data_IF_275437104778
#
_entry.id   IF_275437104778
#
_cell.length_a   1.000
_cell.length_b   1.000
_cell.length_c   1.000
_cell.angle_alpha   90.00
_cell.angle_beta   90.00
_cell.angle_gamma   90.00
#
_symmetry.space_group_name_H-M   'P 1'
#
loop_
_entity.id
_entity.type
_entity.pdbx_description
1 polymer ?
#
# COMPACT_ATOMS: atom_id res chain seq x y z
N UNK A 1 -33.66 25.20 15.11
CA UNK A 1 -32.56 24.41 15.38
C UNK A 1 -31.80 22.90 14.70
N UNK A 2 -33.47 22.77 14.09
CA UNK A 2 -32.93 21.27 13.12
C UNK A 2 -32.43 21.95 11.87
N UNK A 3 -32.79 23.29 11.63
CA UNK A 3 -32.45 23.89 9.78
C UNK A 3 -31.19 24.15 9.40
N UNK A 4 -30.53 24.36 10.92
CA UNK A 4 -28.76 24.40 11.23
C UNK A 4 -28.29 23.27 11.12
N UNK A 5 -29.06 22.36 11.37
CA UNK A 5 -28.23 21.03 11.31
C UNK A 5 -28.23 20.15 10.07
N UNK A 6 -29.61 20.42 9.58
CA UNK A 6 -29.52 19.92 8.36
C UNK A 6 -28.53 20.72 6.63
N UNK A 7 -28.21 22.35 7.48
CA UNK A 7 -27.61 23.11 6.46
C UNK A 7 -26.06 22.50 6.80
N UNK A 8 -25.69 22.73 8.00
CA UNK A 8 -24.20 21.48 8.19
C UNK A 8 -24.22 20.27 7.55
N UNK A 9 -25.03 19.76 7.70
CA UNK A 9 -24.93 17.91 6.85
C UNK A 9 -24.65 18.53 5.61
N UNK A 10 -25.52 19.22 4.86
CA UNK A 10 -25.30 19.83 3.23
C UNK A 10 -24.70 20.17 3.04
N UNK A 11 -23.68 20.88 3.81
CA UNK A 11 -22.40 21.74 3.42
C UNK A 11 -21.30 20.61 3.45
N UNK A 12 -21.32 19.64 4.69
CA UNK A 12 -20.25 18.71 4.90
C UNK A 12 -20.25 17.35 3.38
N UNK A 13 -21.52 17.37 2.87
CA UNK A 13 -21.66 16.15 1.74
C UNK A 13 -21.52 16.84 0.40
N UNK A 14 -21.51 18.28 0.14
CA UNK A 14 -21.05 19.16 -0.46
C UNK A 14 -19.27 19.30 -0.96
N UNK A 15 -18.76 19.49 0.43
CA UNK A 15 -17.36 19.19 0.85
C UNK A 15 -16.79 18.10 0.17
N UNK A 16 -17.58 16.95 1.06
CA UNK A 16 -16.69 15.76 0.52
C UNK A 16 -17.10 15.29 -1.63
N UNK A 17 -18.00 15.55 -1.80
CA UNK A 17 -18.04 15.50 -2.94
C UNK A 17 -17.08 16.16 -3.86
N UNK A 18 -16.52 18.02 -3.50
CA UNK A 18 -15.77 18.16 -3.89
C UNK A 18 -14.07 17.75 -3.90
N UNK A 19 -14.14 16.99 -2.85
CA UNK A 19 -12.97 16.10 -2.44
C UNK A 19 -13.17 15.24 -3.18
N UNK A 20 -13.79 14.44 -3.64
CA UNK A 20 -14.03 13.28 -4.30
C UNK A 20 -13.61 13.49 -5.76
N UNK A 21 -13.88 14.32 -6.38
CA UNK A 21 -14.25 14.93 -7.68
C UNK A 21 -12.26 15.99 -7.54
N UNK A 22 -11.96 16.37 -7.23
CA UNK A 22 -10.86 16.88 -7.44
C UNK A 22 -9.38 15.43 -6.55
N UNK A 23 -10.15 14.60 -5.68
CA UNK A 23 -9.05 13.33 -6.04
C UNK A 23 -9.39 12.27 -7.62
N UNK A 24 -10.44 12.39 -8.14
CA UNK A 24 -10.46 11.69 -9.31
C UNK A 24 -9.85 12.34 -10.55
N UNK A 25 -9.37 13.84 -9.98
CA UNK A 25 -8.71 14.46 -10.66
C UNK A 25 -7.13 13.69 -11.08
N UNK A 26 -6.37 13.92 -9.60
CA UNK A 26 -5.16 13.65 -8.99
C UNK A 26 -4.74 12.20 -9.07
N UNK A 27 -5.94 11.13 -8.90
CA UNK A 27 -6.03 9.70 -8.97
C UNK A 27 -5.20 9.12 -10.25
N UNK A 28 -5.55 10.12 -11.26
CA UNK A 28 -4.70 9.56 -12.92
C UNK A 28 -3.47 9.08 -12.61
N UNK A 29 -2.77 9.10 -11.51
CA UNK A 29 -1.75 8.38 -11.48
C UNK A 29 -1.62 6.86 -11.16
N UNK A 30 -2.53 6.25 -11.25
CA UNK A 30 -1.83 4.87 -10.44
C UNK A 30 -2.06 3.75 -11.60
N UNK A 31 -1.36 4.36 -12.73
CA UNK A 31 -1.97 3.65 -14.34
C UNK A 31 -0.84 2.30 -14.18
N UNK A 32 0.45 2.59 -13.35
CA UNK A 32 1.39 1.64 -13.35
C UNK A 32 2.00 1.12 -12.41
N UNK A 33 2.41 0.11 -12.05
CA UNK A 33 3.33 -0.50 -10.84
C UNK A 33 4.24 0.52 -9.91
N UNK A 34 5.17 1.64 -10.90
CA UNK A 34 5.88 1.90 -9.88
C UNK A 34 4.73 3.52 -9.27
N UNK A 35 3.78 3.89 -9.83
CA UNK A 35 3.32 4.80 -9.24
C UNK A 35 2.53 3.95 -7.48
N UNK A 36 2.00 2.77 -7.89
CA UNK A 36 1.58 2.09 -6.77
C UNK A 36 2.44 1.67 -5.75
N UNK A 37 3.76 1.32 -6.31
CA UNK A 37 4.60 0.82 -5.53
C UNK A 37 5.28 2.05 -4.83
N UNK A 38 5.34 3.27 -4.90
CA UNK A 38 5.36 4.61 -4.44
C UNK A 38 4.71 4.87 -3.40
N UNK A 39 3.43 5.04 -4.13
CA UNK A 39 2.30 4.99 -2.65
C UNK A 39 2.12 4.02 -1.68
N UNK A 40 2.25 3.29 -1.97
CA UNK A 40 2.80 1.96 -0.74
C UNK A 40 3.70 1.37 -0.09
N UNK A 41 4.87 2.55 -0.64
CA UNK A 41 6.58 2.58 -0.26
C UNK A 41 6.45 0.68 -0.19
N UNK A 42 6.48 0.18 -1.05
CA UNK A 42 7.21 -1.29 -1.66
C UNK A 42 7.80 -1.39 -2.62
N UNK A 43 8.42 -2.05 -3.37
CA UNK A 43 9.20 -2.57 -4.36
C UNK A 43 8.20 -2.84 -5.16
N UNK A 44 8.99 -2.22 -6.65
CA UNK A 44 7.70 -2.58 -8.18
C UNK A 44 7.50 -4.60 -7.73
N UNK A 45 8.52 -5.33 -7.35
CA UNK A 45 8.66 -6.94 -7.62
C UNK A 45 7.35 -7.45 -6.24
N UNK A 46 7.43 -6.47 -5.10
CA UNK A 46 6.43 -6.57 -4.29
C UNK A 46 5.18 -6.85 -5.02
N UNK A 47 4.80 -5.81 -5.67
CA UNK A 47 3.59 -5.29 -6.38
C UNK A 47 3.33 -6.63 -7.43
N UNK A 48 4.31 -6.81 -7.88
CA UNK A 48 4.25 -8.33 -8.58
C UNK A 48 3.56 -9.33 -7.83
N UNK A 49 4.52 -9.96 -6.43
CA UNK A 49 3.74 -10.44 -5.73
C UNK A 49 2.65 -10.58 -5.16
N UNK A 50 2.14 -9.17 -4.75
CA UNK A 50 0.60 -9.06 -4.53
C UNK A 50 -0.41 -9.69 -5.68
N UNK A 51 0.05 -9.25 -6.74
CA UNK A 51 -1.08 -9.60 -8.16
C UNK A 51 -0.84 -11.19 -8.32
N UNK A 52 0.44 -12.07 -7.93
CA UNK A 52 0.83 -13.41 -8.43
C UNK A 52 -0.04 -14.02 -6.94
N UNK A 53 0.01 -13.84 -5.96
CA UNK A 53 -0.53 -14.43 -4.54
C UNK A 53 -2.22 -14.26 -4.47
N UNK A 54 -2.86 -13.12 -4.96
CA UNK A 54 -4.11 -12.98 -4.83
C UNK A 54 -4.18 -11.86 -3.94
N UNK A 55 -3.32 -11.25 -2.98
CA UNK A 55 -3.64 -10.14 -2.38
C UNK A 55 -3.96 -8.54 -3.08
N UNK A 56 -3.69 -8.62 -4.29
CA UNK A 56 -4.38 -7.67 -5.34
C UNK A 56 -5.66 -8.70 -6.19
N UNK A 57 -6.51 -8.68 -5.95
CA UNK A 57 -7.69 -9.21 -6.75
C UNK A 57 -7.72 -8.47 -7.89
N UNK A 58 -7.86 -8.78 -9.37
CA UNK A 58 -8.59 -8.90 -10.41
C UNK A 58 -10.11 -7.89 -9.95
N UNK A 59 -10.69 -6.66 -10.87
CA UNK A 59 -11.86 -5.79 -10.89
C UNK A 59 -12.24 -5.11 -9.43
N UNK A 60 -10.86 -5.37 -8.83
CA UNK A 60 -11.07 -4.71 -7.26
C UNK A 60 -9.69 -3.82 -7.24
N UNK A 61 -8.54 -4.54 -7.69
CA UNK A 61 -7.71 -3.55 -6.87
C UNK A 61 -7.05 -3.10 -8.22
N UNK A 62 -7.06 -4.20 -9.30
CA UNK A 62 -6.54 -3.97 -10.68
C UNK A 62 -7.33 -4.41 -11.67
N UNK A 63 -7.21 -4.30 -13.25
CA UNK A 63 -7.92 -4.38 -14.17
C UNK A 63 -7.35 -4.79 -15.06
N UNK A 64 -7.87 -5.12 -16.48
CA UNK A 64 -6.83 -5.58 -17.46
C UNK A 64 -7.64 -4.71 -18.69
N UNK A 65 -6.71 -4.04 -19.16
CA UNK A 65 -7.60 -2.73 -20.31
C UNK A 65 -7.67 -3.23 -21.76
N UNK A 66 -8.07 -3.00 -22.50
CA UNK A 66 -8.12 -2.97 -23.76
C UNK A 66 -6.61 -3.68 -24.56
N UNK A 67 -5.40 -2.72 -24.45
CA UNK A 67 -3.92 -3.15 -25.05
C UNK A 67 -4.01 -3.88 -23.97
N UNK A 68 -4.37 -4.80 -23.30
CA UNK A 68 -3.49 -6.16 -22.65
C UNK A 68 -2.74 -5.66 -21.08
N UNK A 69 -2.78 -4.36 -21.03
CA UNK A 69 -1.91 -4.05 -19.78
C UNK A 69 -2.57 -4.22 -18.66
N UNK A 70 -1.98 -3.78 -17.36
CA UNK A 70 -2.39 -4.00 -16.40
C UNK A 70 -2.60 -2.68 -15.51
N UNK A 71 -4.04 -1.66 -15.25
CA UNK A 71 -4.01 -0.99 -14.96
C UNK A 71 -4.32 -1.11 -13.21
N UNK A 72 -4.57 0.00 -11.96
CA UNK A 72 -4.57 -0.03 -11.12
C UNK A 72 -5.78 0.46 -10.62
N UNK A 73 -6.73 0.09 -9.72
CA UNK A 73 -8.51 0.56 -9.29
C UNK A 73 -7.73 1.77 -8.26
N UNK A 74 -7.79 2.71 -8.02
CA UNK A 74 -7.34 3.61 -7.05
C UNK A 74 -7.96 3.42 -5.67
N UNK A 75 -9.15 3.21 -5.47
CA UNK A 75 -10.09 2.93 -4.61
C UNK A 75 -9.61 2.02 -4.06
N UNK A 76 -9.46 1.19 -4.57
CA UNK A 76 -9.00 -0.40 -3.91
C UNK A 76 -7.50 -0.40 -3.64
N UNK A 77 -6.35 0.44 -3.65
CA UNK A 77 -4.89 0.15 -3.64
C UNK A 77 -5.70 1.34 -2.05
N UNK A 78 -5.84 2.49 -1.67
CA UNK A 78 -5.69 3.24 -1.02
C UNK A 78 -6.66 1.97 0.16
N UNK A 79 -7.73 1.33 -0.05
CA UNK A 79 -8.38 0.48 0.78
C UNK A 79 -6.87 -0.38 1.19
N UNK A 80 -6.73 -1.06 0.37
CA UNK A 80 -5.59 -1.71 0.60
C UNK A 80 -4.30 -1.51 2.19
N UNK A 81 -4.23 -0.15 1.39
CA UNK A 81 -2.86 0.66 2.16
C UNK A 81 -3.48 0.85 3.73
N UNK A 82 -4.86 0.91 3.81
CA UNK A 82 -5.65 1.20 5.04
C UNK A 82 -5.85 0.07 6.02
N UNK A 83 -5.91 -0.94 5.32
CA UNK A 83 -6.18 -2.12 5.67
C UNK A 83 -4.34 -3.23 6.26
N UNK A 84 -3.27 -2.95 5.37
CA UNK A 84 -2.17 -3.42 5.78
C UNK A 84 -1.66 -2.62 6.60
N UNK A 85 -1.68 -1.18 6.72
CA UNK A 85 -1.45 -0.27 7.81
C UNK A 85 -2.31 -0.62 9.40
N UNK A 86 -3.17 -1.21 9.06
CA UNK A 86 -3.75 -1.76 10.42
C UNK A 86 -3.11 -3.44 11.24
N UNK A 87 -2.74 -3.81 10.19
CA UNK A 87 -1.94 -5.16 10.54
C UNK A 87 -1.02 -4.95 11.20
N UNK A 88 -0.25 -3.72 10.50
CA UNK A 88 1.59 -3.89 10.96
C UNK A 88 1.30 -3.15 12.28
N UNK A 89 0.19 -3.24 13.07
CA UNK A 89 0.65 -3.15 14.86
C UNK A 89 0.74 -3.96 14.97
N UNK A 90 0.73 -5.45 15.04
CA UNK A 90 1.11 -6.39 15.87
C UNK A 90 2.21 -6.81 15.25
N UNK A 91 3.29 -7.07 15.43
CA UNK A 91 4.66 -7.53 15.37
C UNK A 91 5.06 -7.85 16.53
N UNK A 92 4.52 -9.28 16.73
CA UNK A 92 5.40 -10.03 18.05
C UNK A 92 6.55 -10.64 17.64
N UNK A 93 7.88 -10.39 17.67
CA UNK A 93 9.05 -10.35 16.60
C UNK A 93 9.68 -12.03 17.40
N UNK A 94 9.39 -12.63 16.83
CA UNK A 94 10.03 -14.10 17.32
C UNK A 94 11.82 -13.79 16.78
N UNK A 95 12.04 -13.93 17.76
CA UNK A 95 13.77 -13.66 17.20
C UNK A 95 13.97 -15.05 17.28
N UNK A 96 14.47 -15.42 16.09
CA UNK A 96 14.98 -16.83 15.41
C UNK A 96 16.41 -16.80 16.04
N UNK A 97 16.62 -18.07 16.58
CA UNK A 97 18.24 -18.00 16.82
C UNK A 97 18.83 -17.62 15.38
N UNK A 98 19.64 -17.20 15.50
CA UNK A 98 20.22 -16.56 13.99
C UNK A 98 22.01 -17.36 14.26
N UNK A 99 21.87 -18.73 13.10
CA UNK A 99 22.99 -19.32 13.21
C UNK A 99 24.18 -18.33 12.44
N UNK A 100 24.72 -18.03 12.65
CA UNK A 100 26.09 -17.48 11.77
C UNK A 100 26.26 -18.12 11.09
N UNK A 101 26.73 -17.91 9.74
CA UNK A 101 27.69 -18.91 8.71
C UNK A 101 28.91 -18.83 9.33
N UNK A 102 29.66 -20.50 8.92
CA UNK A 102 30.95 -20.92 9.36
C UNK A 102 32.29 -19.47 8.56
N UNK A 103 31.89 -19.37 7.60
CA UNK A 103 32.51 -18.09 7.07
C UNK A 103 32.56 -16.85 7.65
N UNK A 104 31.34 -16.26 8.58
CA UNK A 104 31.19 -15.36 9.07
C UNK A 104 31.85 -15.36 10.63
N UNK A 105 31.76 -16.46 10.67
CA UNK A 105 32.64 -16.80 12.10
C UNK A 105 33.78 -16.85 12.39
N UNK A 106 34.62 -17.40 10.92
CA UNK A 106 36.28 -17.05 10.95
C UNK A 106 36.39 -15.49 10.83
N UNK A 107 35.56 -14.89 10.16
CA UNK A 107 36.05 -13.09 10.15
C UNK A 107 36.00 -12.35 11.43
N UNK A 108 34.85 -12.21 12.29
CA UNK A 108 34.40 -11.95 13.64
C UNK A 108 35.24 -12.67 14.65
N UNK A 109 36.04 -13.72 14.25
CA UNK A 109 36.54 -14.54 15.92
C UNK A 109 38.29 -14.09 15.91
N UNK A 110 38.76 -13.33 14.74
CA UNK A 110 40.18 -13.32 14.24
C UNK A 110 40.65 -11.83 14.88
N UNK A 111 39.69 -11.05 14.97
CA UNK A 111 40.35 -9.36 15.75
C UNK A 111 40.11 -9.28 17.42
N UNK A 112 40.89 -9.56 17.84
CA UNK A 112 41.51 -9.14 18.87
C UNK A 112 42.31 -7.64 18.74
N UNK A 113 41.51 -6.92 18.96
CA UNK A 113 42.02 -5.31 19.25
C UNK A 113 42.79 -5.27 20.27
N UNK A 114 43.69 -4.84 19.98
CA UNK A 114 45.31 -4.74 20.66
C UNK A 114 45.00 -3.26 21.59
#
# INVERSE_FOLDING_TARGET
>A
MFESLENVLMQIMQSLHRQEQMMQLVITHFKNKNDVSKFLGVSVGTINNYIKDGRFELGKHYFINEKNNIEFIPAGIVDFKDKSTKQNRVVDVKTTERHLHPTAKKFLGGQKVG
#
